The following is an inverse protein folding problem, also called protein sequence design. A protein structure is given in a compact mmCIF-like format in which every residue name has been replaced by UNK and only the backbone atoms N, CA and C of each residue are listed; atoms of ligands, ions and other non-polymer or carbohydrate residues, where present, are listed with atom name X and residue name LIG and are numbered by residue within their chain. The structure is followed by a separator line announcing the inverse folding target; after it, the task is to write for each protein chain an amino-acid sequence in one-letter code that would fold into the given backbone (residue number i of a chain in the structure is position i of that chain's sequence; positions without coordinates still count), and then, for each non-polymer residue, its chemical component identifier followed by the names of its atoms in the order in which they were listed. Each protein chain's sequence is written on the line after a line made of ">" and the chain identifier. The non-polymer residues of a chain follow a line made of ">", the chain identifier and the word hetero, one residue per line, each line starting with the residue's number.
data_IF_258397149480
#
_entry.id   IF_258397149480
#
_cell.length_a   1.000
_cell.length_b   1.000
_cell.length_c   1.000
_cell.angle_alpha   90.00
_cell.angle_beta   90.00
_cell.angle_gamma   90.00
#
_symmetry.space_group_name_H-M   'P 1'
#
loop_
_entity.id
_entity.type
_entity.pdbx_description
1 polymer ?
#
# COMPACT_ATOMS: atom_id res chain seq x y z
N UNK A 1 -3.83 29.59 -0.68
CA UNK A 1 -4.11 28.91 0.01
C UNK A 1 -3.14 27.35 -0.41
N UNK A 2 -2.82 26.94 0.75
CA UNK A 2 -1.69 25.72 0.97
C UNK A 2 -2.73 24.78 0.02
N UNK A 3 -1.91 23.92 -0.78
CA UNK A 3 -2.07 22.95 -1.52
C UNK A 3 -2.14 21.87 -0.20
N UNK A 4 -3.81 20.96 -0.76
CA UNK A 4 -3.62 20.08 -0.01
C UNK A 4 -3.12 18.74 -0.10
N UNK A 5 -2.25 18.57 1.12
CA UNK A 5 -1.24 17.33 1.02
C UNK A 5 -2.04 16.10 0.66
N UNK A 6 -1.90 15.57 -0.27
CA UNK A 6 -2.12 13.88 -0.63
C UNK A 6 -1.30 13.20 -0.46
N UNK A 7 -2.34 12.30 0.17
CA UNK A 7 -1.09 10.73 1.08
C UNK A 7 -1.18 9.93 0.06
N UNK A 8 -0.25 9.27 -0.18
CA UNK A 8 0.19 8.36 -0.50
C UNK A 8 -0.13 6.60 0.49
N UNK A 9 -0.81 5.77 -0.51
CA UNK A 9 -0.42 4.23 0.28
C UNK A 9 0.54 4.32 1.42
N UNK A 10 1.89 4.55 1.13
CA UNK A 10 3.20 4.23 2.16
C UNK A 10 2.82 5.36 3.22
N UNK A 11 2.31 6.84 3.16
CA UNK A 11 1.83 7.64 4.29
C UNK A 11 0.89 7.02 5.42
N UNK A 12 -0.01 6.21 4.90
CA UNK A 12 -1.42 6.11 5.26
C UNK A 12 -0.65 4.79 6.09
N UNK A 13 0.18 3.56 5.20
CA UNK A 13 0.77 2.76 5.96
C UNK A 13 1.77 3.33 7.12
N UNK A 14 2.81 4.22 7.06
CA UNK A 14 3.76 4.10 7.75
C UNK A 14 3.00 5.15 9.13
N UNK A 15 1.83 5.84 8.96
CA UNK A 15 1.05 6.11 10.07
C UNK A 15 0.23 5.03 10.71
N UNK A 16 -0.18 3.87 10.25
CA UNK A 16 -0.96 2.82 10.98
C UNK A 16 0.31 1.96 11.82
N UNK A 17 1.45 1.76 11.10
CA UNK A 17 2.55 1.51 12.03
C UNK A 17 2.84 1.87 13.15
N UNK A 18 3.28 3.49 12.94
CA UNK A 18 3.82 4.30 13.99
C UNK A 18 2.35 4.38 14.76
N UNK A 19 1.26 4.53 14.86
CA UNK A 19 0.47 4.48 15.54
C UNK A 19 0.23 3.12 16.56
N UNK A 20 0.56 2.04 15.71
CA UNK A 20 0.71 0.68 16.70
C UNK A 20 1.67 0.78 17.44
N UNK A 21 3.00 1.19 16.74
CA UNK A 21 4.28 1.54 17.58
C UNK A 21 4.08 2.30 19.00
N UNK A 22 3.28 3.39 19.05
CA UNK A 22 3.13 4.42 20.47
C UNK A 22 2.48 3.44 20.80
N UNK A 23 1.09 2.74 20.48
CA UNK A 23 0.10 2.12 21.41
C UNK A 23 0.39 0.91 22.22
N UNK A 24 1.56 0.06 21.54
CA UNK A 24 1.99 -1.08 22.09
C UNK A 24 2.99 -0.22 23.14
N UNK A 25 3.76 0.61 23.18
CA UNK A 25 4.50 1.55 23.89
C UNK A 25 4.28 1.26 25.21
N UNK A 26 2.65 1.67 25.75
CA UNK A 26 2.37 1.98 26.60
C UNK A 26 2.51 3.46 27.14
N UNK A 27 2.87 4.00 26.12
CA UNK A 27 3.12 5.66 26.81
C UNK A 27 2.55 6.33 26.03
N UNK A 28 1.89 7.22 27.08
CA UNK A 28 1.25 8.67 26.38
C UNK A 28 2.36 9.66 25.60
N UNK A 29 1.77 10.54 24.55
CA UNK A 29 2.68 11.45 24.07
C UNK A 29 3.63 12.87 24.61
N UNK A 30 3.02 12.62 25.89
CA UNK A 30 4.36 13.58 26.46
C UNK A 30 5.52 12.95 26.66
N UNK A 31 5.62 11.71 27.76
CA UNK A 31 6.37 10.75 27.52
C UNK A 31 7.41 10.51 26.65
N UNK A 32 6.92 10.34 25.60
CA UNK A 32 7.60 9.94 24.29
C UNK A 32 8.09 11.16 23.74
N UNK A 33 7.49 12.47 23.78
CA UNK A 33 8.61 13.49 23.18
C UNK A 33 9.90 14.05 24.13
N UNK A 34 9.54 13.71 25.47
CA UNK A 34 10.36 13.79 26.74
C UNK A 34 11.47 13.20 26.51
N UNK A 35 11.65 11.26 26.19
CA UNK A 35 12.11 10.82 25.64
C UNK A 35 13.40 11.27 24.54
N UNK A 36 12.38 11.59 23.67
CA UNK A 36 13.06 12.44 21.88
C UNK A 36 13.95 13.71 22.64
N UNK A 37 13.68 14.19 23.69
CA UNK A 37 14.33 15.79 23.77
C UNK A 37 13.60 16.68 23.83
N UNK A 38 12.38 16.21 23.09
CA UNK A 38 11.52 17.26 23.15
C UNK A 38 11.31 17.60 20.92
N UNK A 39 12.49 17.08 20.66
CA UNK A 39 12.59 16.95 19.00
C UNK A 39 11.09 16.80 18.47
N UNK A 40 10.59 15.90 18.48
CA UNK A 40 9.21 16.02 18.21
C UNK A 40 8.38 16.34 19.50
N UNK A 41 7.52 17.47 19.16
CA UNK A 41 6.35 18.08 20.50
C UNK A 41 5.28 16.63 20.40
N UNK A 42 5.03 16.71 21.62
CA UNK A 42 4.14 15.87 21.79
C UNK A 42 2.20 15.97 21.11
N UNK A 43 2.64 17.15 20.74
CA UNK A 43 1.57 17.58 19.82
C UNK A 43 1.72 17.38 18.39
N UNK A 44 2.68 17.22 18.09
CA UNK A 44 2.99 16.52 16.49
C UNK A 44 3.03 15.04 15.92
N UNK A 45 3.33 14.46 17.68
CA UNK A 45 3.03 13.12 17.87
C UNK A 45 1.74 12.77 17.99
N UNK A 46 0.64 13.52 18.66
CA UNK A 46 -1.18 13.49 18.39
C UNK A 46 -1.21 13.87 17.06
N UNK A 47 -0.36 14.54 16.28
CA UNK A 47 -0.86 14.43 14.11
C UNK A 47 -0.32 13.82 14.12
N UNK A 48 0.75 12.85 13.97
CA UNK A 48 1.27 12.02 13.65
C UNK A 48 0.10 10.67 13.33
N UNK A 49 -0.34 10.50 14.88
CA UNK A 49 -0.82 9.23 15.57
C UNK A 49 -2.20 9.20 15.02
N UNK A 50 -3.22 10.50 14.70
CA UNK A 50 -4.02 10.66 14.57
C UNK A 50 -3.83 10.59 12.90
N UNK A 51 -3.00 10.63 11.97
CA UNK A 51 -2.74 10.99 10.71
C UNK A 51 -3.18 12.22 9.97
N UNK A 52 -3.13 13.13 11.12
CA UNK A 52 -3.92 14.85 10.67
C UNK A 52 -2.17 15.67 10.12
N UNK A 53 -2.97 16.63 9.07
CA UNK A 53 -2.31 17.68 8.54
C UNK A 53 -0.63 17.26 7.83
N UNK A 54 -0.02 16.31 8.03
CA UNK A 54 1.22 16.22 7.07
C UNK A 54 1.95 15.07 7.79
N UNK A 55 2.13 13.73 6.66
CA UNK A 55 3.01 12.59 6.79
C UNK A 55 3.91 12.46 7.99
N UNK A 56 4.20 11.40 8.23
CA UNK A 56 5.62 11.39 9.29
C UNK A 56 6.88 11.80 8.09
N UNK A 57 7.86 12.54 9.36
CA UNK A 57 9.10 12.51 8.18
C UNK A 57 9.90 11.44 8.70
N UNK A 58 11.35 10.75 8.08
CA UNK A 58 12.02 9.66 8.53
C UNK A 58 13.07 10.28 9.61
N UNK A 59 13.18 11.04 10.05
CA UNK A 59 13.10 11.82 11.33
C UNK A 59 12.57 11.75 12.65
N UNK A 60 11.15 11.74 12.53
CA UNK A 60 10.69 11.62 13.10
C UNK A 60 10.16 10.13 13.40
N UNK A 61 10.33 9.58 12.45
CA UNK A 61 10.01 8.04 12.27
C UNK A 61 11.11 7.20 13.61
N UNK A 62 12.04 7.43 12.82
CA UNK A 62 13.03 6.74 13.76
C UNK A 62 13.30 7.57 15.18
N UNK A 63 12.74 8.74 15.19
CA UNK A 63 13.09 9.22 16.99
C UNK A 63 11.88 8.22 17.95
N UNK A 64 10.50 8.23 17.51
CA UNK A 64 9.27 7.62 17.64
C UNK A 64 10.11 5.94 17.65
N UNK A 65 10.49 5.24 16.92
CA UNK A 65 10.81 3.71 17.24
C UNK A 65 11.62 3.73 18.30
N UNK A 66 12.61 4.54 18.58
CA UNK A 66 13.28 4.60 19.61
C UNK A 66 12.96 4.55 20.66
N UNK A 67 12.03 5.88 21.20
CA UNK A 67 11.56 6.23 22.20
C UNK A 67 10.68 5.45 22.64
N UNK A 68 9.81 4.41 21.60
CA UNK A 68 9.00 3.05 22.15
C UNK A 68 9.44 1.99 22.24
N UNK A 69 11.23 1.51 21.71
CA UNK A 69 11.95 0.60 21.86
C UNK A 69 11.51 -0.34 20.64
N UNK A 70 10.55 0.09 19.73
CA UNK A 70 10.83 -0.75 18.37
C UNK A 70 12.22 -0.49 17.51
N UNK A 71 12.27 -1.51 16.83
CA UNK A 71 13.56 -1.49 15.72
C UNK A 71 12.86 -0.80 14.37
N UNK A 72 13.15 0.26 13.89
CA UNK A 72 13.13 1.10 13.00
C UNK A 72 13.27 0.97 11.17
N UNK A 73 14.13 -0.74 11.48
CA UNK A 73 14.47 -1.19 10.15
C UNK A 73 13.23 -2.33 9.77
N UNK A 74 13.03 -2.90 11.10
CA UNK A 74 12.42 -3.78 10.50
C UNK A 74 11.06 -3.02 10.60
N UNK A 75 9.92 -1.79 11.31
CA UNK A 75 8.95 -1.34 11.36
C UNK A 75 8.85 -0.61 9.86
N UNK A 76 9.73 -0.30 9.12
CA UNK A 76 10.08 -0.10 7.88
C UNK A 76 9.48 -0.87 6.76
N UNK A 77 10.37 -1.89 7.04
CA UNK A 77 10.18 -3.36 6.17
C UNK A 77 9.09 -3.58 6.07
N UNK A 78 8.33 -3.92 7.17
CA UNK A 78 7.01 -4.34 7.29
C UNK A 78 5.89 -3.11 6.62
N UNK A 79 6.29 -1.90 6.69
CA UNK A 79 5.38 -0.66 6.03
C UNK A 79 5.62 -1.19 4.73
N UNK A 80 6.91 -0.60 3.62
CA UNK A 80 7.02 -1.42 2.45
C UNK A 80 6.31 -2.60 1.98
N UNK A 81 6.61 -3.45 2.47
CA UNK A 81 5.90 -5.04 2.11
C UNK A 81 4.01 -4.62 2.25
N UNK A 82 3.91 -3.89 3.62
CA UNK A 82 2.27 -3.65 3.43
C UNK A 82 1.77 -2.44 2.16
N UNK A 83 2.17 -1.55 1.95
CA UNK A 83 2.33 -1.07 0.82
C UNK A 83 2.42 -1.20 -0.32
N UNK A 84 3.17 -2.20 -0.88
CA UNK A 84 3.22 -2.78 -2.19
C UNK A 84 2.05 -4.34 -1.85
N UNK A 85 1.37 -4.36 -1.01
CA UNK A 85 0.38 -5.97 -1.02
C UNK A 85 -1.30 -4.95 -1.40
N UNK A 86 -0.85 -3.97 -0.43
CA UNK A 86 -2.27 -2.86 -1.14
C UNK A 86 -2.35 -2.83 -2.23
N UNK A 87 -1.00 -1.40 -2.64
CA UNK A 87 -1.19 -1.30 -4.48
C UNK A 87 -0.98 -2.50 -5.05
N UNK A 88 -0.85 -3.64 -5.02
CA UNK A 88 -0.67 -5.11 -5.98
C UNK A 88 -2.19 -5.32 -5.92
N UNK A 89 -3.15 -4.83 -5.11
CA UNK A 89 -4.29 -5.63 -4.31
C UNK A 89 -5.00 -4.14 -5.54
N UNK A 90 -4.84 -3.36 -5.16
CA UNK A 90 -5.52 -1.92 -6.07
C UNK A 90 -5.45 -2.12 -7.10
N UNK A 91 -4.25 -3.07 -8.01
CA UNK A 91 -4.21 -2.83 -9.39
C UNK A 91 -5.20 -4.18 -9.92
N UNK A 92 -5.00 -5.31 -9.06
CA UNK A 92 -5.79 -6.38 -9.34
C UNK A 92 -7.07 -6.41 -9.46
N UNK A 93 -8.16 -5.37 -8.38
CA UNK A 93 -8.95 -4.60 -8.55
C UNK A 93 -9.84 -4.22 -9.75
N UNK A 94 -8.50 -3.04 -10.00
CA UNK A 94 -8.53 -2.13 -11.35
C UNK A 94 -8.71 -2.92 -12.45
N UNK A 95 -7.85 -3.99 -12.57
CA UNK A 95 -8.12 -4.89 -14.24
C UNK A 95 -9.31 -5.79 -14.08
N UNK A 96 -9.82 -6.32 -12.88
CA UNK A 96 -10.77 -6.99 -12.67
C UNK A 96 -11.89 -6.39 -13.06
N UNK A 97 -12.05 -4.83 -12.62
CA UNK A 97 -13.50 -3.93 -12.59
C UNK A 97 -13.10 -3.73 -14.18
N UNK A 98 -12.15 -3.65 -15.07
CA UNK A 98 -11.83 -3.15 -16.30
C UNK A 98 -12.57 -4.57 -17.21
N UNK A 99 -11.81 -5.83 -16.77
CA UNK A 99 -12.38 -6.92 -17.01
C UNK A 99 -13.51 -6.71 -17.42
N UNK A 100 -14.40 -6.85 -16.03
CA UNK A 100 -16.19 -6.73 -15.87
C UNK A 100 -17.05 -5.58 -16.83
N UNK A 101 -16.40 -4.40 -17.33
CA UNK A 101 -16.82 -3.16 -18.01
C UNK A 101 -16.38 -3.99 -19.93
N UNK A 102 -15.53 -4.45 -19.83
CA UNK A 102 -15.08 -4.80 -21.17
C UNK A 102 -15.90 -5.99 -21.70
N UNK A 103 -16.14 -7.00 -20.72
CA UNK A 103 -17.16 -7.91 -20.35
C UNK A 103 -18.76 -7.63 -20.73
N UNK A 104 -19.05 -6.63 -20.38
CA UNK A 104 -20.08 -6.07 -20.82
C UNK A 104 -21.02 -4.99 -21.77
N UNK A 105 -19.44 -4.63 -21.88
CA UNK A 105 -19.95 -3.61 -23.51
C UNK A 105 -19.47 -4.26 -24.39
N UNK A 106 -18.71 -5.24 -24.80
CA UNK A 106 -18.50 -6.37 -26.03
C UNK A 106 -17.55 -7.11 -25.71
N UNK A 107 -18.46 -8.61 -25.42
CA UNK A 107 -17.88 -9.39 -24.57
C UNK A 107 -17.27 -10.77 -25.86
N UNK A 108 -17.07 -10.21 -26.90
CA UNK A 108 -16.17 -10.65 -28.02
C UNK A 108 -15.06 -10.04 -28.10
N UNK A 109 -14.62 -8.66 -27.65
CA UNK A 109 -13.50 -8.36 -27.18
C UNK A 109 -12.44 -9.13 -26.15
N UNK A 110 -13.16 -9.75 -25.42
CA UNK A 110 -12.40 -10.40 -24.33
C UNK A 110 -11.80 -11.98 -24.82
N UNK A 111 -12.47 -12.58 -25.74
CA UNK A 111 -12.46 -13.74 -26.36
C UNK A 111 -11.14 -13.76 -27.42
N UNK A 112 -11.04 -12.45 -27.79
CA UNK A 112 -9.54 -12.35 -28.84
C UNK A 112 -8.85 -12.27 -28.35
N UNK A 113 -8.45 -11.94 -26.89
CA UNK A 113 -7.47 -11.48 -26.02
C UNK A 113 -7.23 -13.10 -25.34
N UNK A 114 -7.66 -13.83 -25.61
CA UNK A 114 -7.63 -15.21 -25.23
C UNK A 114 -6.90 -15.81 -26.15
N UNK A 115 -7.69 -15.91 -27.72
CA UNK A 115 -7.01 -16.39 -28.99
C UNK A 115 -5.91 -16.13 -29.56
N UNK A 116 -5.13 -16.14 -28.50
CA UNK A 116 -3.48 -16.22 -28.73
C UNK A 116 -2.97 -17.59 -28.32
N UNK A 117 -3.72 -18.22 -27.24
CA UNK A 117 -3.74 -19.82 -26.94
C UNK A 117 -3.60 -20.67 -28.18
N UNK A 118 -4.39 -20.47 -29.53
CA UNK A 118 -5.21 -21.35 -30.18
C UNK A 118 -4.07 -21.60 -30.87
N UNK A 119 -3.12 -21.13 -31.18
CA UNK A 119 -1.76 -21.08 -32.42
C UNK A 119 -1.67 -22.56 -31.67
N UNK A 120 -1.67 -23.25 -30.31
CA UNK A 120 -1.12 -24.51 -30.12
C UNK A 120 -2.34 -25.61 -30.06
N UNK A 121 -3.31 -25.41 -30.75
CA UNK A 121 -4.15 -26.55 -31.10
C UNK A 121 -4.66 -26.25 -32.35
N UNK A 122 -3.85 -25.66 -33.76
CA UNK A 122 -4.27 -25.56 -35.13
C UNK A 122 -3.32 -26.39 -35.77
N UNK A 123 -2.47 -27.53 -34.93
CA UNK A 123 -1.88 -28.37 -35.44
C UNK A 123 -1.92 -29.54 -35.82
N UNK A 124 -3.43 -30.02 -35.74
CA UNK A 124 -4.08 -31.06 -35.91
C UNK A 124 -5.46 -31.16 -35.89
N UNK A 125 -5.61 -30.92 -37.87
CA UNK A 125 -6.96 -30.75 -38.19
C UNK A 125 -7.19 -30.98 -40.01
N UNK A 126 -6.33 -30.82 -40.43
CA UNK A 126 -6.24 -31.38 -41.96
C UNK A 126 -6.46 -33.00 -42.01
N UNK A 127 -8.30 -32.87 -41.96
CA UNK A 127 -9.25 -33.79 -42.38
C UNK A 127 -8.79 -34.15 -44.06
N UNK A 128 -8.29 -34.67 -44.30
CA UNK A 128 -7.86 -35.31 -45.30
C UNK A 128 -9.36 -36.79 -45.04
N UNK A 129 -9.75 -36.23 -46.01
CA UNK A 129 -11.41 -37.23 -46.10
C UNK A 129 -11.03 -38.01 -47.45
N UNK A 130 -10.57 -39.33 -47.32
CA UNK A 130 -10.29 -40.00 -48.28
C UNK A 130 -11.28 -40.19 -48.98
N UNK A 131 -11.69 -40.31 -50.73
CA UNK A 131 -12.21 -39.90 -51.69
C UNK A 131 -12.84 -41.38 -52.03
#
# INVERSE_FOLDING_TARGET
>A
MAEKIKWTTLDYVAKEAIAKVMDDSGLAYRPIADRIGGFVSHVRIGDIHNGVKSPIRLSEFIAICDACGADPVQTLREIIAEARRIETERERERRVEETKRILKDDPMALAADIDGEKSKYVEYGDGDDPA
#
